data_IF_170474330185
#
_entry.id   IF_170474330185
#
_cell.length_a   1.000
_cell.length_b   1.000
_cell.length_c   1.000
_cell.angle_alpha   90.00
_cell.angle_beta   90.00
_cell.angle_gamma   90.00
#
_symmetry.space_group_name_H-M   'P 1'
#
loop_
_entity.id
_entity.type
_entity.pdbx_description
1 polymer ?
#
# COMPACT_ATOMS: atom_id res chain seq x y z
N UNK A 1 28.24 24.75 -12.96
CA UNK A 1 26.83 23.97 -13.18
C UNK A 1 26.23 24.89 -13.27
N UNK A 2 24.87 24.38 -14.31
CA UNK A 2 23.86 25.25 -15.15
C UNK A 2 22.94 24.69 -13.82
N UNK A 3 22.12 25.62 -12.85
CA UNK A 3 21.36 25.30 -12.59
C UNK A 3 19.94 24.55 -13.27
N UNK A 4 19.73 23.74 -12.94
CA UNK A 4 18.19 22.77 -13.45
C UNK A 4 17.01 23.43 -12.63
N UNK A 5 16.61 24.95 -13.72
CA UNK A 5 15.11 25.21 -12.99
C UNK A 5 13.95 24.37 -13.78
N UNK A 6 13.34 23.50 -12.53
CA UNK A 6 12.66 22.50 -12.42
C UNK A 6 11.31 23.36 -13.17
N UNK A 7 10.73 22.93 -14.12
CA UNK A 7 9.22 23.74 -14.83
C UNK A 7 7.87 23.51 -13.98
N UNK A 8 8.69 22.08 -13.20
CA UNK A 8 7.25 21.61 -12.16
C UNK A 8 7.72 20.56 -11.16
N UNK A 9 6.82 19.76 -10.61
CA UNK A 9 7.42 19.25 -9.59
C UNK A 9 6.22 18.61 -9.13
N UNK A 10 5.75 16.76 -8.79
CA UNK A 10 5.47 16.49 -8.56
C UNK A 10 5.22 15.70 -7.65
N UNK A 11 4.66 15.47 -6.37
CA UNK A 11 4.92 14.99 -5.09
C UNK A 11 3.23 13.79 -4.97
N UNK A 12 3.84 12.64 -4.49
CA UNK A 12 2.87 11.59 -3.92
C UNK A 12 2.84 11.94 -2.82
N UNK A 13 1.53 11.55 -1.83
CA UNK A 13 1.12 12.21 -0.81
C UNK A 13 2.02 11.21 0.36
N UNK A 14 1.51 9.74 0.19
CA UNK A 14 1.48 8.57 1.56
C UNK A 14 2.94 8.39 1.57
N UNK A 15 3.49 9.06 2.56
CA UNK A 15 5.00 8.66 2.97
C UNK A 15 5.88 9.50 2.30
N UNK A 16 5.67 10.95 1.44
CA UNK A 16 6.30 12.07 1.15
C UNK A 16 5.81 13.07 1.33
N UNK A 17 4.56 13.70 1.25
CA UNK A 17 4.23 14.95 1.81
C UNK A 17 3.56 14.07 3.43
N UNK A 18 2.65 13.70 3.58
CA UNK A 18 2.51 12.58 5.22
C UNK A 18 2.89 11.46 5.42
N UNK A 19 3.42 11.46 6.61
CA UNK A 19 3.92 10.05 7.36
C UNK A 19 3.00 9.57 7.84
N UNK A 20 1.90 8.85 6.50
CA UNK A 20 1.02 7.87 6.80
C UNK A 20 1.49 6.28 6.93
N UNK A 21 2.72 5.89 6.78
CA UNK A 21 2.75 4.56 6.59
C UNK A 21 2.84 3.85 8.01
N UNK A 22 2.91 4.08 8.50
CA UNK A 22 2.39 3.74 10.35
C UNK A 22 0.93 2.75 10.13
N UNK A 23 0.16 4.20 10.03
CA UNK A 23 -1.25 3.93 10.42
C UNK A 23 -1.73 2.97 9.00
N UNK A 24 -1.08 3.06 7.43
CA UNK A 24 -1.62 1.87 6.42
C UNK A 24 -1.37 0.71 7.06
N UNK A 25 0.19 0.25 7.49
CA UNK A 25 0.53 -0.97 7.98
C UNK A 25 -0.12 -1.48 9.18
N UNK A 26 -0.62 -0.91 10.18
CA UNK A 26 -1.84 -1.02 11.32
C UNK A 26 -3.05 -1.63 10.77
N UNK A 27 -3.59 -0.83 10.06
CA UNK A 27 -4.91 -1.32 9.25
C UNK A 27 -4.63 -2.36 8.25
N UNK A 28 -3.62 -2.37 7.33
CA UNK A 28 -3.21 -3.94 6.63
C UNK A 28 -3.55 -4.99 7.83
N UNK A 29 -2.66 -4.79 8.46
CA UNK A 29 -2.21 -5.79 9.96
C UNK A 29 -4.13 -6.31 10.29
N UNK A 30 -4.61 -5.22 10.92
CA UNK A 30 -5.82 -5.71 10.95
C UNK A 30 -6.86 -6.55 10.64
N UNK A 31 -7.11 -5.79 9.16
CA UNK A 31 -8.01 -6.46 8.20
C UNK A 31 -7.98 -7.89 7.93
N UNK A 32 -6.59 -8.30 7.80
CA UNK A 32 -6.10 -9.42 7.61
C UNK A 32 -6.14 -10.36 8.23
N UNK A 33 -5.82 -9.90 9.80
CA UNK A 33 -5.60 -10.99 11.13
C UNK A 33 -7.29 -11.16 11.41
N UNK A 34 -8.17 -10.42 10.78
CA UNK A 34 -9.69 -10.93 10.72
C UNK A 34 -10.04 -11.90 10.11
N UNK A 35 -9.38 -12.33 8.95
CA UNK A 35 -9.33 -13.50 8.11
C UNK A 35 -8.00 -14.54 8.23
N UNK A 36 -7.36 -14.71 9.16
CA UNK A 36 -6.57 -15.31 9.86
C UNK A 36 -5.06 -15.07 9.46
N UNK A 37 -4.94 -14.25 8.42
CA UNK A 37 -3.71 -13.55 7.33
C UNK A 37 -3.11 -13.33 8.25
N UNK A 38 -1.43 -13.24 8.71
CA UNK A 38 -0.45 -12.66 9.22
C UNK A 38 0.19 -11.21 8.29
N UNK A 39 0.21 -10.38 8.26
CA UNK A 39 0.57 -9.37 7.24
C UNK A 39 2.20 -8.91 7.95
N UNK A 40 3.08 -8.77 7.37
CA UNK A 40 4.39 -8.66 8.01
C UNK A 40 4.32 -7.39 7.32
N UNK A 41 5.55 -6.64 8.22
CA UNK A 41 6.35 -5.26 7.66
C UNK A 41 6.84 -5.22 6.59
N UNK A 42 6.99 -6.56 6.59
CA UNK A 42 8.19 -6.88 5.02
C UNK A 42 7.40 -7.28 3.96
N UNK A 43 5.90 -7.69 4.10
CA UNK A 43 4.93 -7.77 3.27
C UNK A 43 4.40 -6.11 2.71
N UNK A 44 4.47 -5.22 3.70
CA UNK A 44 3.80 -3.97 3.74
C UNK A 44 5.12 -3.29 3.01
N UNK A 45 6.26 -3.82 3.09
CA UNK A 45 7.46 -2.51 2.21
C UNK A 45 7.57 -2.79 0.88
N UNK A 46 7.29 -4.05 0.43
CA UNK A 46 6.82 -4.57 -0.92
C UNK A 46 5.65 -4.09 -1.67
N UNK A 47 4.71 -3.73 -0.40
CA UNK A 47 3.52 -3.36 -1.13
C UNK A 47 2.82 -2.23 -1.28
N UNK A 48 3.59 -1.07 -0.13
CA UNK A 48 3.51 0.12 0.05
C UNK A 48 2.81 1.59 -1.28
N UNK A 49 1.79 2.00 -1.09
CA UNK A 49 2.03 2.51 -2.50
C UNK A 49 1.11 1.83 -4.26
N UNK A 50 0.92 0.51 -3.97
CA UNK A 50 0.54 -0.30 -5.24
C UNK A 50 -1.39 -0.20 -4.36
N UNK A 51 -1.40 -0.33 -5.72
CA UNK A 51 -3.38 -0.74 -5.57
C UNK A 51 -3.76 -1.92 -4.76
N UNK A 52 -4.65 -1.55 -3.56
CA UNK A 52 -5.24 -2.11 -2.95
C UNK A 52 -5.83 -3.76 -3.58
N UNK A 53 -6.53 -4.31 -4.39
CA UNK A 53 -6.65 -4.66 -5.22
C UNK A 53 -5.20 -5.53 -5.55
N UNK A 54 -4.36 -5.33 -5.53
CA UNK A 54 -3.09 -6.45 -5.95
C UNK A 54 -2.40 -6.60 -4.93
N UNK A 55 -2.58 -6.07 -3.82
CA UNK A 55 -1.74 -6.05 -2.26
C UNK A 55 -2.67 -7.26 -1.78
N UNK A 56 -4.09 -7.16 -2.23
CA UNK A 56 -5.00 -8.32 -1.48
C UNK A 56 -5.21 -9.59 -2.65
N UNK A 57 -4.80 -9.91 -3.79
CA UNK A 57 -4.47 -10.63 -4.56
C UNK A 57 -3.21 -11.48 -4.52
N UNK A 58 -2.17 -10.70 -4.00
CA UNK A 58 -0.79 -11.08 -3.76
C UNK A 58 -1.30 -11.66 -2.07
N UNK A 59 -1.70 -11.70 -1.47
CA UNK A 59 -1.79 -11.61 -0.18
C UNK A 59 -2.86 -12.80 -0.01
N UNK A 60 -4.02 -12.36 -0.50
CA UNK A 60 -5.28 -13.51 -0.17
C UNK A 60 -5.25 -14.91 -1.33
N UNK A 61 -4.61 -14.60 -2.38
CA UNK A 61 -4.71 -15.60 -3.60
C UNK A 61 -5.07 -14.73 -4.92
N UNK A 62 -4.42 -14.89 -6.12
CA UNK A 62 -4.99 -14.56 -7.04
C UNK A 62 -6.25 -14.82 -7.66
N UNK A 63 -7.29 -15.82 -6.92
CA UNK A 63 -8.48 -16.20 -7.21
C UNK A 63 -9.01 -15.43 -6.57
N UNK A 64 -8.63 -14.74 -5.84
CA UNK A 64 -9.17 -13.69 -5.07
C UNK A 64 -10.40 -12.78 -5.71
N UNK A 65 -11.83 -12.78 -5.98
CA UNK A 65 -12.77 -12.19 -6.54
C UNK A 65 -12.77 -10.39 -6.40
N UNK A 66 -13.49 -10.04 -7.43
CA UNK A 66 -13.53 -8.57 -7.43
C UNK A 66 -14.84 -8.53 -6.34
N UNK A 67 -15.95 -8.90 -6.36
CA UNK A 67 -16.85 -8.94 -5.08
C UNK A 67 -16.00 -8.95 -3.56
N UNK A 68 -15.38 -9.55 -3.75
CA UNK A 68 -14.18 -10.13 -2.26
C UNK A 68 -13.04 -8.73 -1.80
N UNK A 69 -12.97 -8.25 -2.94
CA UNK A 69 -11.95 -6.75 -2.84
C UNK A 69 -13.16 -6.00 -2.56
N UNK A 70 -13.92 -5.51 -2.88
CA UNK A 70 -14.88 -4.89 -2.57
C UNK A 70 -15.75 -4.52 -1.57
N UNK A 71 -15.55 -5.73 -1.06
CA UNK A 71 -16.70 -6.24 0.53
C UNK A 71 -15.86 -5.08 2.04
#
# INVERSE_FOLDING_TARGET
MSEIEAKAVIWDMDGVLADTAPFHLSAWQEVLQERGVKFTKEDFRHSFGQRNDAIIRKTLGEETSQEEIDA
#
